data_IF_937726167500
#
_entry.id   IF_937726167500
#
_cell.length_a   1.000
_cell.length_b   1.000
_cell.length_c   1.000
_cell.angle_alpha   90.00
_cell.angle_beta   90.00
_cell.angle_gamma   90.00
#
_symmetry.space_group_name_H-M   'P 1'
#
loop_
_entity.id
_entity.type
_entity.pdbx_description
1 polymer ?
#
# COMPACT_ATOMS: atom_id res chain seq x y z
N UNK A 1 -0.98 -10.92 -3.22
CA UNK A 1 -2.13 -10.61 -2.59
C UNK A 1 -2.69 -11.71 -1.74
N UNK A 2 -3.01 -11.98 -1.09
CA UNK A 2 -3.66 -13.15 -0.21
C UNK A 2 -5.05 -13.18 -0.68
N UNK A 3 -5.57 -14.57 -0.77
CA UNK A 3 -6.65 -14.81 -1.23
C UNK A 3 -7.53 -15.86 0.03
N UNK A 4 -8.62 -15.65 0.88
CA UNK A 4 -9.00 -17.15 1.45
C UNK A 4 -10.53 -17.09 1.28
N UNK A 5 -10.85 -18.53 1.59
CA UNK A 5 -11.93 -19.14 0.89
C UNK A 5 -12.93 -18.62 2.62
N UNK A 6 -14.18 -18.24 1.92
CA UNK A 6 -15.28 -18.09 2.89
C UNK A 6 -15.74 -18.76 4.19
N UNK A 7 -15.06 -20.42 4.28
CA UNK A 7 -14.58 -20.66 5.54
C UNK A 7 -13.93 -20.34 6.77
N UNK A 8 -13.01 -19.41 5.85
CA UNK A 8 -11.65 -18.86 7.35
C UNK A 8 -12.30 -17.95 7.77
N UNK A 9 -13.64 -17.43 7.27
CA UNK A 9 -14.53 -16.01 8.21
C UNK A 9 -14.07 -16.09 9.42
N UNK A 10 -13.71 -15.11 10.33
CA UNK A 10 -13.41 -15.16 11.45
C UNK A 10 -12.60 -16.21 12.35
N UNK A 11 -12.17 -16.40 11.80
CA UNK A 11 -11.04 -17.37 11.69
C UNK A 11 -9.49 -17.49 11.92
N UNK A 12 -9.23 -16.17 11.27
CA UNK A 12 -7.56 -15.53 11.11
C UNK A 12 -7.50 -14.86 11.73
N UNK A 13 -6.43 -14.23 12.12
CA UNK A 13 -5.59 -13.13 12.94
C UNK A 13 -4.54 -12.17 12.26
N UNK A 14 -3.59 -11.39 12.60
CA UNK A 14 -2.80 -10.73 12.08
C UNK A 14 -3.25 -9.74 11.26
N UNK A 15 -1.73 -9.08 10.50
CA UNK A 15 -1.39 -7.58 10.18
C UNK A 15 -2.87 -7.89 9.19
N UNK A 16 -3.88 -8.63 8.37
CA UNK A 16 -4.79 -8.31 7.92
C UNK A 16 -6.26 -8.33 8.27
N UNK A 17 -6.39 -8.28 9.53
CA UNK A 17 -7.36 -8.29 10.40
C UNK A 17 -7.63 -10.01 10.68
N UNK A 18 -9.00 -10.01 10.95
CA UNK A 18 -9.90 -11.15 11.53
C UNK A 18 -10.79 -11.80 10.34
N UNK A 19 -11.03 -11.09 9.31
CA UNK A 19 -11.94 -11.58 8.54
C UNK A 19 -13.46 -11.56 8.87
N UNK A 20 -13.80 -10.97 9.47
CA UNK A 20 -15.56 -11.03 9.87
C UNK A 20 -16.10 -10.14 9.16
N UNK A 21 -15.85 -9.30 8.68
CA UNK A 21 -16.42 -8.25 7.53
C UNK A 21 -16.79 -6.94 8.12
N UNK A 22 -16.25 -6.65 9.39
CA UNK A 22 -16.08 -5.18 10.51
C UNK A 22 -15.11 -4.83 10.18
N UNK A 23 -14.39 -4.04 9.31
CA UNK A 23 -13.63 -3.12 9.97
C UNK A 23 -13.23 -2.40 11.02
N UNK A 24 -13.94 -2.43 11.88
CA UNK A 24 -13.47 -1.32 12.87
C UNK A 24 -12.81 -2.04 14.04
N UNK A 25 -12.79 -3.25 14.07
CA UNK A 25 -12.21 -4.26 14.53
C UNK A 25 -11.15 -5.03 13.83
N UNK A 26 -10.64 -4.90 12.91
CA UNK A 26 -9.19 -5.52 12.63
C UNK A 26 -8.27 -5.60 13.18
N UNK A 27 -7.81 -3.91 13.51
CA UNK A 27 -7.13 -3.60 14.67
C UNK A 27 -7.31 -4.34 16.11
N UNK A 28 -7.28 -5.82 15.93
CA UNK A 28 -7.33 -6.63 17.17
C UNK A 28 -5.25 -7.06 17.81
N UNK A 29 -5.07 -6.90 18.60
CA UNK A 29 -4.09 -7.42 18.84
C UNK A 29 -3.44 -9.04 19.62
N UNK A 30 -2.66 -9.28 19.15
CA UNK A 30 -2.27 -10.73 19.71
C UNK A 30 -2.99 -11.05 20.91
N UNK A 31 -2.73 -10.14 21.74
CA UNK A 31 -3.61 -10.20 23.25
C UNK A 31 -4.83 -10.15 23.18
N UNK A 32 -5.66 -9.91 21.76
CA UNK A 32 -7.56 -10.06 21.60
C UNK A 32 -7.81 -8.60 21.92
N UNK A 33 -6.92 -7.82 22.42
CA UNK A 33 -7.49 -6.17 22.42
C UNK A 33 -7.62 -5.68 21.11
N UNK A 34 -9.38 -4.56 21.38
CA UNK A 34 -9.31 -3.99 20.10
C UNK A 34 -8.76 -2.49 20.38
N UNK A 35 -7.73 -2.37 19.20
CA UNK A 35 -6.88 -0.98 19.77
C UNK A 35 -7.49 0.09 18.27
N UNK A 36 -7.37 1.47 18.64
CA UNK A 36 -7.57 2.60 17.42
C UNK A 36 -5.91 2.90 16.90
N UNK A 37 -4.60 2.55 17.31
CA UNK A 37 -3.42 2.68 16.93
C UNK A 37 -2.71 2.06 15.92
N UNK A 38 -2.42 2.22 15.47
CA UNK A 38 -1.66 1.57 14.14
C UNK A 38 -0.37 0.84 14.81
N UNK A 39 0.33 1.59 15.62
CA UNK A 39 1.48 1.40 16.05
C UNK A 39 1.42 0.53 16.87
N UNK A 40 0.75 0.34 18.23
CA UNK A 40 0.45 -1.21 18.76
C UNK A 40 -0.03 -1.93 18.69
N UNK A 41 -1.74 -2.02 17.28
CA UNK A 41 -1.45 -3.03 16.71
C UNK A 41 -0.48 -3.59 15.97
N UNK A 42 0.41 -3.01 15.25
CA UNK A 42 1.38 -3.92 14.61
C UNK A 42 2.51 -4.27 15.73
N UNK A 43 2.87 -3.42 16.54
CA UNK A 43 4.01 -3.94 17.19
C UNK A 43 3.66 -5.12 18.07
N UNK A 44 2.42 -5.36 18.43
CA UNK A 44 1.80 -6.40 18.81
C UNK A 44 1.80 -7.73 17.91
N UNK A 45 2.20 -7.96 16.98
CA UNK A 45 2.40 -9.08 16.00
C UNK A 45 3.45 -9.31 15.37
N UNK A 46 4.61 -8.82 16.29
CA UNK A 46 5.96 -8.67 16.00
C UNK A 46 6.10 -10.44 16.57
N UNK A 47 6.76 -11.09 15.30
CA UNK A 47 7.58 -12.70 15.38
C UNK A 47 8.53 -12.76 16.93
N UNK A 48 9.29 -11.69 16.91
CA UNK A 48 10.24 -12.02 17.72
C UNK A 48 10.24 -10.55 18.64
N UNK A 49 10.48 -10.74 19.92
CA UNK A 49 10.44 -9.82 21.07
C UNK A 49 12.04 -8.88 21.14
N UNK A 50 12.78 -9.17 20.41
CA UNK A 50 13.75 -8.41 19.76
C UNK A 50 13.67 -7.21 19.10
N UNK A 51 12.95 -7.35 18.05
CA UNK A 51 12.93 -6.79 17.35
C UNK A 51 11.90 -5.33 18.04
N UNK A 52 12.54 -4.30 17.70
CA UNK A 52 12.16 -2.80 18.16
C UNK A 52 10.91 -2.52 17.84
N UNK A 53 10.28 -1.85 18.93
CA UNK A 53 8.70 -1.33 18.19
C UNK A 53 9.03 0.01 17.72
N UNK A 54 8.42 -0.15 16.74
CA UNK A 54 7.97 1.20 15.82
C UNK A 54 7.19 2.28 16.60
N UNK A 55 7.42 3.64 16.83
CA UNK A 55 6.38 4.10 17.41
C UNK A 55 5.94 6.21 16.56
N UNK A 56 6.48 5.85 15.09
CA UNK A 56 6.92 6.90 14.41
C UNK A 56 6.36 6.76 13.22
N UNK A 57 5.60 7.47 11.86
CA UNK A 57 5.97 7.24 11.11
C UNK A 57 6.73 8.72 9.80
N UNK A 58 8.10 8.53 10.31
CA UNK A 58 8.79 9.19 9.31
C UNK A 58 8.40 9.39 7.65
N UNK A 59 7.59 10.30 7.34
CA UNK A 59 7.28 10.84 5.47
C UNK A 59 8.94 10.72 5.29
N UNK A 60 9.08 9.34 4.19
CA UNK A 60 10.27 9.05 3.12
C UNK A 60 10.44 10.44 2.34
N UNK A 61 9.44 11.11 1.77
CA UNK A 61 9.47 12.10 1.05
C UNK A 61 10.15 13.62 2.32
N UNK A 62 9.84 13.51 3.53
CA UNK A 62 10.50 14.22 4.03
C UNK A 62 11.97 13.88 4.51
N UNK A 63 12.24 13.06 5.08
CA UNK A 63 13.40 12.37 5.11
C UNK A 63 14.44 12.60 3.74
N UNK A 64 13.69 12.62 2.68
CA UNK A 64 14.51 12.14 1.57
C UNK A 64 13.68 13.57 0.67
N UNK A 65 14.02 14.79 0.92
CA UNK A 65 13.22 15.62 0.06
C UNK A 65 13.51 15.98 -1.08
N UNK A 66 14.93 16.04 -1.48
CA UNK A 66 15.17 16.49 -2.84
C UNK A 66 15.02 15.21 -4.08
N UNK A 67 14.20 14.11 -3.22
CA UNK A 67 13.41 12.83 -4.68
C UNK A 67 11.81 13.56 -4.43
N UNK A 68 11.40 14.41 -3.58
CA UNK A 68 9.89 14.86 -3.63
C UNK A 68 9.13 15.31 -4.91
N UNK A 69 9.93 15.93 -5.59
CA UNK A 69 9.38 16.69 -7.03
C UNK A 69 9.51 15.66 -8.08
N UNK A 70 10.46 14.41 -8.14
CA UNK A 70 10.94 13.51 -8.78
C UNK A 70 9.46 11.96 -8.35
N UNK A 71 9.12 11.88 -7.16
CA UNK A 71 8.30 11.15 -7.04
C UNK A 71 7.09 11.71 -7.37
N UNK A 72 6.26 12.85 -7.19
CA UNK A 72 5.21 13.87 -7.38
C UNK A 72 5.10 13.22 -9.02
N UNK A 73 5.78 14.04 -9.69
CA UNK A 73 6.06 13.63 -11.07
C UNK A 73 5.45 12.52 -11.62
N UNK A 74 6.60 11.63 -11.48
CA UNK A 74 6.27 10.31 -11.88
C UNK A 74 5.04 9.50 -11.38
N UNK A 75 4.42 9.33 -10.46
CA UNK A 75 3.10 9.26 -10.12
C UNK A 75 2.21 9.45 -10.33
N UNK A 76 2.28 10.78 -10.71
CA UNK A 76 1.09 11.48 -11.59
C UNK A 76 0.39 10.59 -12.79
N UNK A 77 0.99 9.68 -13.06
CA UNK A 77 0.56 9.22 -14.04
C UNK A 77 -0.35 7.82 -13.85
N UNK A 78 -1.26 7.62 -12.47
CA UNK A 78 -1.98 7.11 -11.45
C UNK A 78 -2.98 8.23 -11.77
N UNK A 79 -2.79 9.30 -11.69
CA UNK A 79 -4.51 10.47 -11.92
C UNK A 79 -4.54 11.16 -13.50
N UNK A 80 -3.54 10.33 -14.22
CA UNK A 80 -3.63 11.20 -15.68
C UNK A 80 -4.71 9.98 -16.41
N UNK A 81 -5.21 11.03 -17.83
CA UNK A 81 -6.12 10.30 -18.63
C UNK A 81 -5.13 8.60 -19.02
N UNK A 82 -4.17 8.26 -18.58
CA UNK A 82 -3.93 6.76 -19.03
C UNK A 82 -4.70 6.10 -18.04
N UNK A 83 -4.61 6.38 -17.55
CA UNK A 83 -5.88 5.25 -16.10
C UNK A 83 -7.17 5.73 -15.69
N UNK A 84 -7.53 6.85 -16.76
CA UNK A 84 -9.12 7.63 -16.59
C UNK A 84 -10.51 6.63 -17.20
N UNK A 85 -10.11 5.22 -17.34
CA UNK A 85 -11.06 4.22 -17.48
C UNK A 85 -11.38 3.38 -16.38
N UNK A 86 -10.22 3.62 -15.21
CA UNK A 86 -10.30 2.97 -14.06
C UNK A 86 -10.93 3.30 -12.28
N UNK A 87 -10.38 4.84 -13.50
CA UNK A 87 -11.09 6.22 -11.94
C UNK A 87 -12.00 5.70 -11.47
N UNK A 88 -12.91 5.89 -11.80
CA UNK A 88 -14.68 5.20 -11.77
C UNK A 88 -15.07 4.10 -10.74
N UNK A 89 -13.85 2.95 -11.22
CA UNK A 89 -13.89 1.39 -10.52
C UNK A 89 -13.11 1.55 -9.52
N UNK A 90 -12.02 2.02 -9.20
CA UNK A 90 -10.94 1.85 -8.38
C UNK A 90 -10.51 3.48 -7.82
N UNK A 91 -10.41 3.80 -6.34
CA UNK A 91 -10.61 5.23 -6.16
C UNK A 91 -8.52 5.39 -6.41
N UNK A 92 -7.75 5.99 -7.35
CA UNK A 92 -6.62 6.38 -7.17
C UNK A 92 -5.54 7.08 -6.04
N UNK A 93 -6.36 7.77 -5.40
CA UNK A 93 -5.33 8.63 -4.57
C UNK A 93 -4.96 7.51 -3.03
N UNK A 94 -5.50 6.73 -2.74
CA UNK A 94 -4.50 6.01 -2.07
C UNK A 94 -3.09 4.93 -3.14
N UNK A 95 -3.55 5.17 -4.39
CA UNK A 95 -1.93 4.13 -4.90
C UNK A 95 -1.42 5.42 -4.96
N UNK A 96 -1.99 6.62 -5.46
CA UNK A 96 -1.22 7.70 -5.91
C UNK A 96 -0.11 7.79 -4.32
N UNK A 97 -0.97 8.36 -3.30
CA UNK A 97 -0.28 8.31 -2.13
C UNK A 97 0.91 7.65 -1.79
N UNK A 98 0.42 6.39 -2.30
CA UNK A 98 1.93 4.88 -1.87
C UNK A 98 3.15 5.29 -3.16
N UNK A 99 2.38 5.44 -4.66
CA UNK A 99 3.74 5.42 -5.20
C UNK A 99 4.50 6.76 -5.35
N UNK A 100 3.90 7.52 -4.36
CA UNK A 100 4.97 8.67 -4.17
C UNK A 100 5.68 8.35 -2.85
N UNK A 101 5.07 8.06 -1.56
CA UNK A 101 6.08 7.92 -0.24
C UNK A 101 7.26 6.70 -0.91
N UNK A 102 6.60 5.50 -1.80
CA UNK A 102 7.56 4.47 -1.79
C UNK A 102 8.43 4.90 -2.87
N UNK A 103 8.37 5.79 -4.05
CA UNK A 103 9.12 6.24 -4.94
C UNK A 103 10.03 7.16 -4.41
N UNK A 104 9.81 8.16 -3.29
CA UNK A 104 10.41 8.67 -2.36
C UNK A 104 11.56 8.16 -1.13
N UNK A 105 10.91 6.47 -0.77
CA UNK A 105 11.86 5.52 -0.13
C UNK A 105 13.01 5.04 -1.16
N UNK A 106 12.92 4.36 -1.72
CA UNK A 106 13.91 4.18 -2.55
C UNK A 106 15.09 5.02 -2.87
N UNK A 107 15.83 4.97 -2.10
CA UNK A 107 16.93 5.89 -2.32
C UNK A 107 18.50 5.44 -2.41
N UNK A 108 18.81 4.04 -3.18
CA UNK A 108 19.73 3.46 -2.56
C UNK A 108 20.75 2.92 -3.82
N UNK A 109 19.57 3.44 -4.66
CA UNK A 109 19.46 3.04 -6.40
C UNK A 109 18.20 2.25 -6.32
N UNK A 110 17.71 1.49 -7.86
CA UNK A 110 16.88 0.77 -8.02
C UNK A 110 15.24 1.59 -8.45
N UNK A 111 15.58 3.07 -7.99
CA UNK A 111 14.28 4.13 -8.31
C UNK A 111 13.15 3.62 -9.15
N UNK A 112 13.39 3.19 -10.17
CA UNK A 112 12.53 2.38 -11.57
C UNK A 112 12.16 1.62 -10.85
N UNK A 113 12.13 0.32 -10.38
CA UNK A 113 11.90 -0.60 -9.80
C UNK A 113 10.81 -0.46 -8.64
N UNK A 114 10.83 0.64 -7.83
CA UNK A 114 9.95 1.40 -6.74
C UNK A 114 8.71 1.37 -7.50
N UNK A 115 8.71 2.32 -8.50
CA UNK A 115 8.18 3.34 -8.70
C UNK A 115 6.87 2.57 -10.06
N UNK A 116 7.60 1.76 -10.39
CA UNK A 116 6.99 1.00 -11.46
C UNK A 116 6.08 -0.77 -10.87
N UNK A 117 6.20 -1.24 -10.00
CA UNK A 117 5.67 -1.49 -8.64
C UNK A 117 4.65 -1.18 -8.11
N UNK A 118 4.53 0.01 -7.90
CA UNK A 118 3.69 0.83 -7.68
C UNK A 118 2.56 1.15 -8.44
N UNK A 119 2.93 1.63 -9.55
CA UNK A 119 1.79 1.74 -11.04
C UNK A 119 1.00 0.07 -11.02
N UNK A 120 1.60 -0.69 -10.91
CA UNK A 120 1.21 -2.05 -11.35
C UNK A 120 0.50 -2.81 -10.52
N UNK A 121 0.77 -2.41 -8.90
CA UNK A 121 -0.52 -2.45 -8.32
C UNK A 121 -1.60 -1.65 -8.48
N UNK A 122 -2.12 -0.36 -8.85
CA UNK A 122 -2.96 0.31 -9.31
C UNK A 122 -3.60 -0.55 -10.68
N UNK A 123 -2.54 -1.03 -11.58
CA UNK A 123 -3.06 -1.45 -12.60
C UNK A 123 -3.73 -3.08 -12.48
N UNK A 124 -2.86 -3.91 -11.51
CA UNK A 124 -3.67 -4.79 -11.01
C UNK A 124 -4.82 -4.92 -10.09
N UNK A 125 -5.71 -3.47 -9.28
CA UNK A 125 -6.70 -3.06 -8.80
C UNK A 125 -7.38 -2.96 -10.35
N UNK A 126 -7.58 -2.12 -11.15
CA UNK A 126 -7.85 -2.01 -12.39
C UNK A 126 -8.62 -3.29 -13.01
N UNK A 127 -7.56 -4.17 -13.21
CA UNK A 127 -7.74 -4.99 -13.77
C UNK A 127 -8.66 -6.09 -13.59
N UNK A 128 -8.57 -6.25 -11.68
CA UNK A 128 -9.71 -7.20 -10.89
C UNK A 128 -10.86 -6.39 -11.11
N UNK A 129 -11.11 -5.14 -11.39
CA UNK A 129 -12.53 -4.37 -11.50
C UNK A 129 -12.64 -4.40 -13.07
N UNK A 130 -12.38 -5.34 -14.09
CA UNK A 130 -12.75 -5.21 -15.09
C UNK A 130 -11.98 -4.37 -16.60
N UNK A 131 -11.16 -3.17 -15.76
CA UNK A 131 -10.73 -2.50 -16.94
C UNK A 131 -9.19 -2.46 -16.79
N UNK A 132 -8.94 -3.27 -18.10
CA UNK A 132 -7.23 -3.19 -18.78
C UNK A 132 -7.27 -2.23 -19.23
N UNK A 133 -5.49 -2.00 -18.65
CA UNK A 133 -4.94 -0.78 -19.00
C UNK A 133 -3.77 -1.10 -19.33
N UNK A 134 -3.48 0.05 -20.80
CA UNK A 134 -1.91 -0.71 -21.01
C UNK A 134 -1.10 1.40 -20.73
N UNK A 135 -0.28 0.88 -19.68
CA UNK A 135 0.59 2.07 -19.29
C UNK A 135 1.27 1.99 -19.44
N UNK A 136 2.48 0.94 -19.47
CA UNK A 136 4.12 0.95 -20.05
C UNK A 136 4.09 1.56 -21.42
N UNK A 137 5.42 1.48 -21.51
CA UNK A 137 5.85 2.13 -22.52
C UNK A 137 7.65 2.25 -22.59
N UNK A 138 8.26 2.43 -23.77
CA UNK A 138 9.90 2.26 -23.96
C UNK A 138 10.34 3.31 -22.53
N UNK A 139 10.01 4.43 -22.43
CA UNK A 139 9.92 5.53 -21.56
C UNK A 139 9.52 5.40 -19.93
N UNK A 140 8.71 3.96 -19.79
CA UNK A 140 7.93 3.82 -18.86
C UNK A 140 7.96 2.58 -18.51
N UNK A 141 8.35 1.96 -17.13
CA UNK A 141 8.18 0.34 -16.51
C UNK A 141 7.46 -0.67 -17.86
#
# INVERSE_FOLDING_TARGET
MIKLSSTFKGKVCGLCGNYDGNIKNDFTTRNKEVVVDAFQFGNSWKVSQSCANTNTLKSPCTLYSHRQAWALKRCSIINSAVFGICHSKVDPQYYYNACVRDTCACNTGGDCECFCSAVAAYAAACNKAGACIKWRTPSVC
#
